data_IF_907794134503
#
_entry.id   IF_907794134503
#
_cell.length_a   1.000
_cell.length_b   1.000
_cell.length_c   1.000
_cell.angle_alpha   90.00
_cell.angle_beta   90.00
_cell.angle_gamma   90.00
#
_symmetry.space_group_name_H-M   'P 1'
#
loop_
_entity.id
_entity.type
_entity.pdbx_description
1 polymer ?
#
# COMPACT_ATOMS: atom_id res chain seq x y z
N UNK A 1 -43.46 -2.11 8.90
CA UNK A 1 -41.82 -1.31 8.03
C UNK A 1 -40.46 -1.66 8.64
N UNK A 2 -39.84 -2.53 7.22
CA UNK A 2 -38.75 -2.89 7.59
C UNK A 2 -37.69 -1.75 8.16
N UNK A 3 -36.89 -1.89 8.74
CA UNK A 3 -36.05 -0.79 9.13
C UNK A 3 -34.79 -0.50 7.96
N UNK A 4 -34.60 0.75 7.93
CA UNK A 4 -33.57 0.76 6.92
C UNK A 4 -32.09 0.11 6.97
N UNK A 5 -31.67 -0.57 5.98
CA UNK A 5 -30.38 -1.45 5.77
C UNK A 5 -29.50 -0.16 6.10
N UNK A 6 -28.86 -0.70 6.93
CA UNK A 6 -27.36 0.44 7.32
C UNK A 6 -26.53 0.17 5.66
N UNK A 7 -26.01 0.94 5.18
CA UNK A 7 -25.29 0.62 3.69
C UNK A 7 -23.72 0.42 4.13
N UNK A 8 -23.27 -0.73 3.41
CA UNK A 8 -21.95 -1.26 3.79
C UNK A 8 -20.43 -0.08 2.95
N UNK A 9 -19.83 -0.05 3.89
CA UNK A 9 -19.11 0.85 3.17
C UNK A 9 -17.77 -0.06 2.72
N UNK A 10 -17.85 -0.90 2.13
CA UNK A 10 -17.40 -1.75 1.25
C UNK A 10 -17.31 -1.95 -0.19
N UNK A 11 -17.92 -1.05 -0.95
CA UNK A 11 -17.51 0.17 -2.21
C UNK A 11 -16.32 0.65 -2.10
N UNK A 12 -15.95 0.98 -0.97
CA UNK A 12 -14.96 2.10 -1.12
C UNK A 12 -13.43 1.46 -0.81
N UNK A 13 -13.79 -0.19 -0.35
CA UNK A 13 -12.61 -0.42 0.38
C UNK A 13 -12.42 -1.15 -1.11
N UNK A 14 -13.42 -1.76 -2.09
CA UNK A 14 -13.07 -2.20 -3.24
C UNK A 14 -12.59 -1.41 -4.46
N UNK A 15 -12.83 0.12 -4.34
CA UNK A 15 -11.97 1.50 -5.06
C UNK A 15 -10.77 1.48 -4.65
N UNK A 16 -10.36 1.22 -3.11
CA UNK A 16 -8.60 1.40 -2.92
C UNK A 16 -8.31 0.27 -3.35
N UNK A 17 -8.96 -0.73 -3.09
CA UNK A 17 -8.35 -2.34 -4.06
C UNK A 17 -7.89 -1.93 -5.44
N UNK A 18 -8.66 -2.17 -5.79
CA UNK A 18 -8.75 -1.90 -7.53
C UNK A 18 -7.36 -0.63 -7.62
N UNK A 19 -7.51 0.43 -7.10
CA UNK A 19 -6.63 1.62 -7.94
C UNK A 19 -5.56 1.33 -6.91
N UNK A 20 -5.50 0.57 -5.60
CA UNK A 20 -3.40 -0.31 -5.71
C UNK A 20 -3.08 -0.85 -6.20
N UNK A 21 -4.07 -2.08 -6.84
CA UNK A 21 -3.55 -2.94 -7.67
C UNK A 21 -2.72 -2.49 -8.74
N UNK A 22 -4.00 -1.55 -9.65
CA UNK A 22 -2.87 -0.92 -10.67
C UNK A 22 -1.96 -0.22 -10.72
N UNK A 23 -2.13 0.36 -10.12
CA UNK A 23 -0.83 1.30 -9.60
C UNK A 23 0.37 0.46 -9.06
N UNK A 24 0.27 -0.28 -8.01
CA UNK A 24 1.30 -1.55 -7.58
C UNK A 24 1.90 -2.22 -9.04
N UNK A 25 0.72 -2.88 -9.98
CA UNK A 25 0.95 -3.53 -11.01
C UNK A 25 1.85 -3.26 -11.83
N UNK A 26 1.64 -1.80 -12.12
CA UNK A 26 2.28 -1.10 -13.08
C UNK A 26 3.67 -0.09 -13.00
N UNK A 27 4.22 -0.25 -11.25
CA UNK A 27 5.16 0.65 -10.78
C UNK A 27 6.52 -0.25 -9.91
N UNK A 28 5.84 -1.02 -8.87
CA UNK A 28 6.29 -1.86 -7.96
C UNK A 28 7.65 -3.00 -8.87
N UNK A 29 7.70 -3.09 -10.33
CA UNK A 29 8.03 -4.47 -10.77
C UNK A 29 9.45 -3.64 -11.03
N UNK A 30 9.56 -1.92 -11.67
CA UNK A 30 10.65 -1.27 -12.29
C UNK A 30 11.52 -1.16 -10.48
N UNK A 31 10.59 -0.83 -9.64
CA UNK A 31 11.13 -0.48 -8.23
C UNK A 31 11.69 -1.57 -7.38
N UNK A 32 11.43 -2.93 -7.58
CA UNK A 32 11.78 -4.16 -6.68
C UNK A 32 13.16 -4.57 -8.05
N UNK A 33 12.73 -4.51 -9.12
CA UNK A 33 13.69 -4.69 -10.17
C UNK A 33 15.48 -3.66 -9.75
N UNK A 34 15.00 -2.49 -9.49
CA UNK A 34 16.01 -1.62 -9.46
C UNK A 34 16.83 -1.42 -7.58
N UNK A 35 15.51 -1.16 -6.91
CA UNK A 35 15.99 -1.50 -5.71
C UNK A 35 15.93 -2.75 -4.78
N UNK A 36 15.64 -3.72 -5.51
CA UNK A 36 15.58 -5.40 -4.70
C UNK A 36 16.58 -5.70 -5.50
N UNK A 37 17.30 -5.72 -6.81
CA UNK A 37 18.27 -6.28 -7.40
C UNK A 37 19.19 -5.88 -8.25
N UNK A 38 19.17 -4.83 -8.81
CA UNK A 38 20.17 -4.22 -9.46
C UNK A 38 21.14 -3.27 -8.73
N UNK A 39 20.59 -2.80 -7.95
CA UNK A 39 21.80 -1.71 -6.85
C UNK A 39 22.20 -2.53 -6.11
N UNK A 40 21.67 -3.59 -5.23
CA UNK A 40 22.04 -4.39 -4.60
C UNK A 40 23.46 -5.83 -4.80
N UNK A 41 23.22 -5.86 -5.68
CA UNK A 41 24.09 -6.65 -7.14
C UNK A 41 24.91 -6.22 -7.77
N UNK A 42 24.88 -4.35 -7.10
CA UNK A 42 25.90 -3.76 -8.22
C UNK A 42 25.85 -3.67 -9.71
N UNK A 43 24.85 -4.42 -10.29
CA UNK A 43 24.68 -4.53 -11.85
C UNK A 43 24.70 -2.41 -12.32
N UNK A 44 23.89 -2.01 -11.54
CA UNK A 44 23.85 -0.35 -12.07
C UNK A 44 24.41 0.55 -10.76
N UNK A 45 25.03 1.60 -10.79
CA UNK A 45 25.76 2.47 -9.91
C UNK A 45 24.35 3.19 -9.84
N UNK A 46 24.50 3.82 -8.02
CA UNK A 46 23.66 4.76 -7.99
C UNK A 46 24.48 5.46 -6.57
N UNK A 47 24.11 7.00 -7.35
CA UNK A 47 25.04 8.18 -6.49
C UNK A 47 23.70 8.33 -5.41
N UNK A 48 23.85 8.15 -4.57
CA UNK A 48 22.97 8.40 -2.57
C UNK A 48 22.35 9.60 -2.44
N UNK A 49 23.71 10.92 -3.11
CA UNK A 49 23.38 12.38 -3.11
C UNK A 49 21.83 12.12 -4.01
N UNK A 50 22.28 11.95 -5.48
CA UNK A 50 21.77 11.99 -6.17
C UNK A 50 20.11 11.20 -5.79
N UNK A 51 19.92 10.30 -5.46
CA UNK A 51 18.87 9.14 -4.82
C UNK A 51 18.20 10.73 -4.28
N UNK A 52 18.75 10.82 -3.18
CA UNK A 52 18.36 11.48 -2.07
C UNK A 52 17.88 12.92 -2.10
N UNK A 53 18.19 13.55 -3.68
CA UNK A 53 18.01 14.38 -4.25
C UNK A 53 16.61 14.15 -5.36
N UNK A 54 16.39 13.15 -5.64
CA UNK A 54 15.28 12.56 -6.43
C UNK A 54 13.80 12.56 -5.90
N UNK A 55 14.43 11.72 -4.45
CA UNK A 55 13.31 11.50 -3.42
C UNK A 55 12.86 13.03 -2.81
N UNK A 56 13.43 13.68 -2.61
CA UNK A 56 13.38 15.40 -1.80
C UNK A 56 12.63 15.94 -2.98
N UNK A 57 12.71 15.64 -4.42
CA UNK A 57 11.88 16.79 -5.33
C UNK A 57 10.19 16.22 -4.97
N UNK A 58 9.45 17.46 -5.17
CA UNK A 58 7.86 17.41 -4.45
C UNK A 58 7.29 16.59 -5.27
N UNK A 59 7.27 16.36 -6.23
CA UNK A 59 6.54 15.40 -7.54
C UNK A 59 6.86 14.03 -7.20
N UNK A 60 7.90 13.54 -6.76
CA UNK A 60 8.51 11.96 -6.48
C UNK A 60 7.91 12.19 -5.41
N UNK A 61 7.74 13.02 -4.01
CA UNK A 61 7.12 12.96 -2.69
C UNK A 61 5.43 12.22 -2.74
N UNK A 62 5.01 13.43 -3.55
CA UNK A 62 3.90 13.17 -4.03
C UNK A 62 3.12 11.55 -4.81
N UNK A 63 4.02 10.77 -5.30
CA UNK A 63 4.41 10.16 -6.64
C UNK A 63 3.91 8.93 -5.05
N UNK A 64 5.27 8.92 -4.35
CA UNK A 64 5.57 7.63 -3.52
C UNK A 64 4.72 7.55 -2.51
N UNK A 65 3.65 8.52 -1.71
CA UNK A 65 2.93 9.07 -1.26
C UNK A 65 1.97 7.89 -1.57
N UNK A 66 1.23 8.40 -2.61
CA UNK A 66 0.28 7.50 -3.42
C UNK A 66 0.77 6.84 -3.60
N UNK A 67 1.51 5.72 -4.22
CA UNK A 67 2.05 4.56 -4.67
C UNK A 67 2.28 3.91 -2.93
N UNK A 68 2.89 4.26 -1.78
CA UNK A 68 2.88 3.91 -0.47
C UNK A 68 1.74 3.22 -0.27
N UNK A 69 0.41 4.10 -0.02
CA UNK A 69 -0.90 4.06 0.61
C UNK A 69 -1.86 3.35 -0.55
N UNK A 70 -1.94 3.43 -1.10
CA UNK A 70 -2.55 2.76 -2.42
C UNK A 70 -2.20 0.96 -2.34
N UNK A 71 -0.81 0.68 -2.40
CA UNK A 71 -0.22 -0.24 -2.56
C UNK A 71 -0.75 -1.12 -0.84
N UNK A 72 -0.70 -0.13 -0.05
CA UNK A 72 -0.84 -0.83 1.58
C UNK A 72 -2.43 -1.18 1.59
N UNK A 73 -3.04 -0.37 0.84
CA UNK A 73 -4.59 -0.16 0.72
C UNK A 73 -5.09 -1.70 0.00
N UNK A 74 -4.57 -1.90 -0.88
CA UNK A 74 -4.74 -3.10 -1.88
C UNK A 74 -4.32 -4.04 -1.29
N UNK A 75 -3.14 -4.56 -0.23
CA UNK A 75 -2.65 -4.85 0.38
C UNK A 75 -3.25 -5.55 1.14
N UNK A 76 -4.52 -4.75 1.74
CA UNK A 76 -5.34 -4.97 3.47
C UNK A 76 -6.32 -5.74 2.72
N UNK A 77 -6.81 -5.34 1.83
CA UNK A 77 -7.85 -6.11 0.95
C UNK A 77 -7.61 -7.58 0.57
N UNK A 78 -6.82 -7.63 0.04
CA UNK A 78 -6.39 -9.07 -0.53
C UNK A 78 -5.70 -10.17 1.10
N UNK A 79 -5.24 -9.69 1.64
CA UNK A 79 -4.94 -10.23 2.78
C UNK A 79 -5.68 -10.26 3.91
N UNK A 80 -7.02 -9.83 4.52
CA UNK A 80 -8.54 -9.84 4.96
C UNK A 80 -8.86 -11.43 4.43
N UNK A 81 -9.52 -11.01 2.89
CA UNK A 81 -9.87 -12.14 2.15
C UNK A 81 -9.12 -13.57 2.19
N UNK A 82 -8.09 -13.34 2.01
CA UNK A 82 -7.34 -14.44 2.13
C UNK A 82 -7.00 -15.59 4.11
N UNK A 83 -7.22 -14.55 4.56
CA UNK A 83 -7.17 -15.11 6.09
C UNK A 83 -9.16 -15.71 6.57
N UNK A 84 -10.01 -14.49 6.04
CA UNK A 84 -11.03 -15.07 5.76
C UNK A 84 -11.67 -16.28 5.43
N UNK A 85 -10.90 -16.38 3.86
CA UNK A 85 -11.73 -17.44 2.80
C UNK A 85 -10.59 -18.14 2.21
N UNK A 86 -9.22 -17.95 2.35
CA UNK A 86 -8.46 -18.98 2.08
C UNK A 86 -8.26 -19.86 3.30
N UNK A 87 -7.86 -19.55 4.85
CA UNK A 87 -7.42 -19.93 5.76
C UNK A 87 -8.66 -20.38 6.77
N UNK A 88 -10.05 -20.33 6.31
CA UNK A 88 -10.96 -20.28 7.03
C UNK A 88 -11.46 -19.85 8.43
N UNK A 89 -10.88 -18.30 8.31
CA UNK A 89 -10.47 -17.91 9.98
C UNK A 89 -11.52 -16.60 9.52
N UNK A 90 -12.69 -16.74 9.16
CA UNK A 90 -13.69 -15.82 8.93
C UNK A 90 -14.49 -15.47 10.30
N UNK A 91 -14.32 -16.14 11.03
CA UNK A 91 -14.99 -15.65 12.60
C UNK A 91 -14.68 -14.70 13.14
N UNK A 92 -12.97 -14.33 12.79
CA UNK A 92 -13.02 -13.21 13.71
C UNK A 92 -12.08 -11.99 12.78
N UNK A 93 -13.10 -12.28 11.39
CA UNK A 93 -13.26 -10.90 10.52
C UNK A 93 -13.21 -9.53 10.99
N UNK A 94 -13.83 -9.27 12.16
CA UNK A 94 -14.26 -8.18 12.43
C UNK A 94 -12.18 -7.30 13.41
N UNK A 95 -11.67 -8.31 13.56
CA UNK A 95 -10.77 -8.27 14.28
C UNK A 95 -9.34 -8.15 13.37
N UNK A 96 -9.72 -9.18 12.25
CA UNK A 96 -9.11 -9.05 10.97
C UNK A 96 -8.69 -7.72 10.26
N UNK A 97 -10.31 -7.16 10.16
CA UNK A 97 -10.48 -6.32 9.62
C UNK A 97 -9.53 -4.84 10.11
N UNK A 98 -10.04 -4.82 11.67
CA UNK A 98 -9.13 -3.83 12.16
C UNK A 98 -7.68 -3.86 12.12
N UNK A 99 -7.00 -4.94 12.39
CA UNK A 99 -5.51 -5.04 12.23
C UNK A 99 -4.92 -5.00 11.06
N UNK A 100 -5.63 -5.43 9.43
CA UNK A 100 -5.45 -4.83 8.19
C UNK A 100 -5.56 -3.16 8.22
N UNK A 101 -6.57 -2.70 8.04
CA UNK A 101 -7.12 -1.75 7.98
C UNK A 101 -6.05 -0.62 8.75
N UNK A 102 -6.16 -1.00 10.05
CA UNK A 102 -5.51 -0.59 10.73
C UNK A 102 -3.49 -0.30 10.87
N UNK A 103 -2.80 -1.34 10.18
CA UNK A 103 -1.72 -1.80 9.56
C UNK A 103 -1.29 -0.46 8.40
N UNK A 104 -2.21 -0.57 7.58
CA UNK A 104 -2.65 0.40 6.67
C UNK A 104 -2.41 1.77 6.60
N UNK A 105 -3.46 2.18 7.41
CA UNK A 105 -3.32 3.47 7.96
C UNK A 105 -2.25 4.08 8.79
N UNK A 106 -1.65 3.23 9.44
CA UNK A 106 -0.38 3.34 10.11
C UNK A 106 1.17 3.48 9.27
N UNK A 107 1.22 2.68 8.56
CA UNK A 107 2.16 2.39 7.77
C UNK A 107 1.83 3.39 6.84
N UNK A 108 1.14 4.10 6.48
CA UNK A 108 0.25 5.55 5.14
C UNK A 108 0.91 6.53 5.90
N UNK A 109 0.39 6.64 7.43
CA UNK A 109 0.92 7.97 8.30
C UNK A 109 2.70 7.52 8.65
N UNK A 110 3.49 6.60 8.83
CA UNK A 110 4.93 6.55 8.62
C UNK A 110 5.51 6.75 7.62
N UNK A 111 4.78 6.39 6.46
CA UNK A 111 5.02 6.57 4.54
C UNK A 111 5.33 8.18 4.28
N UNK A 112 4.13 8.98 4.78
CA UNK A 112 4.10 10.28 4.60
C UNK A 112 4.86 11.20 5.72
N UNK A 113 5.16 11.02 6.89
CA UNK A 113 5.82 11.02 7.88
C UNK A 113 7.60 11.37 7.57
N UNK A 114 7.51 9.81 6.84
CA UNK A 114 9.01 9.80 6.55
C UNK A 114 9.49 10.91 4.91
N UNK A 115 8.92 10.68 4.53
CA UNK A 115 8.55 11.62 2.75
C UNK A 115 8.52 12.87 3.53
N UNK A 116 7.91 13.20 4.72
CA UNK A 116 7.72 14.55 4.96
C UNK A 116 9.36 15.46 5.62
N UNK A 117 9.55 13.71 6.74
CA UNK A 117 11.02 14.23 7.21
C UNK A 117 12.18 14.03 6.39
N UNK A 118 12.27 13.72 5.22
CA UNK A 118 13.82 13.18 4.59
C UNK A 118 14.31 14.71 3.66
#
# INVERSE_FOLDING_TARGET
MSAPTRRSPEPFFWLLFSAGGMVSALVLPVLMLLFGVAFPLGLLDADPAHLLAVVRHPITRIVLAGLFVLALFHWTHRFRFTLEHGLQVGRFDPVIAVCCYGAAALGSVAAMWMLVTL
#
